data_IF_637649155405
#
_entry.id   IF_637649155405
#
_cell.length_a   1.000
_cell.length_b   1.000
_cell.length_c   1.000
_cell.angle_alpha   90.00
_cell.angle_beta   90.00
_cell.angle_gamma   90.00
#
_symmetry.space_group_name_H-M   'P 1'
#
loop_
_entity.id
_entity.type
_entity.pdbx_description
1 polymer ?
#
# COMPACT_ATOMS: atom_id res chain seq x y z
N UNK A 1 8.96 1.46 6.37
CA UNK A 1 9.01 1.29 4.97
C UNK A 1 9.60 2.39 4.11
N UNK A 2 10.53 2.81 4.29
CA UNK A 2 11.30 3.45 3.20
C UNK A 2 12.56 2.76 2.50
N UNK A 3 13.22 2.19 4.07
CA UNK A 3 14.69 1.23 3.38
C UNK A 3 14.15 -0.22 3.31
N UNK A 4 13.00 -0.56 2.03
CA UNK A 4 12.45 -1.74 1.87
C UNK A 4 12.50 -2.97 2.59
N UNK A 5 12.82 -2.50 3.67
CA UNK A 5 13.23 -3.71 4.77
C UNK A 5 12.14 -4.69 5.50
N UNK A 6 10.67 -5.00 4.41
CA UNK A 6 10.02 -5.40 4.95
C UNK A 6 9.92 -6.56 3.76
N UNK A 7 9.75 -7.94 4.53
CA UNK A 7 10.56 -9.34 3.90
C UNK A 7 9.54 -9.95 3.24
N UNK A 8 8.82 -9.03 2.38
CA UNK A 8 7.90 -9.26 1.18
C UNK A 8 8.18 -10.39 0.75
N UNK A 9 6.95 -11.56 -0.15
CA UNK A 9 7.56 -12.40 -0.74
C UNK A 9 8.33 -12.52 -1.76
N UNK A 10 8.65 -11.04 -2.95
CA UNK A 10 9.63 -10.43 -3.64
C UNK A 10 10.99 -10.54 -3.25
N UNK A 11 10.76 -9.99 -2.01
CA UNK A 11 12.44 -9.92 -1.19
C UNK A 11 12.57 -11.28 -0.74
N UNK A 12 11.76 -12.00 -0.21
CA UNK A 12 11.97 -13.66 0.96
C UNK A 12 12.63 -14.24 -1.12
N UNK A 13 12.11 -14.25 -1.37
CA UNK A 13 12.18 -15.09 -3.51
C UNK A 13 13.98 -14.65 -3.54
N UNK A 14 14.33 -13.45 -3.39
CA UNK A 14 15.77 -13.25 -4.24
C UNK A 14 16.66 -13.47 -2.93
N UNK A 15 16.36 -13.17 -1.72
CA UNK A 15 17.26 -14.03 -0.53
C UNK A 15 17.20 -15.41 0.08
N UNK A 16 16.33 -16.00 -0.09
CA UNK A 16 15.88 -17.49 0.03
C UNK A 16 15.77 -18.25 -1.24
N UNK A 17 15.09 -17.61 -2.33
CA UNK A 17 14.35 -18.81 -3.43
C UNK A 17 13.26 -18.83 -3.08
N UNK A 18 12.41 -19.23 -4.01
CA UNK A 18 10.92 -20.13 -3.70
C UNK A 18 9.93 -18.63 -4.65
N UNK A 19 8.70 -18.98 -4.84
CA UNK A 19 7.71 -18.27 -4.99
C UNK A 19 7.77 -16.29 -4.59
N UNK A 20 7.75 -15.94 -5.14
CA UNK A 20 7.75 -14.56 -5.04
C UNK A 20 5.88 -13.71 -5.33
N UNK A 21 4.95 -14.65 -5.16
CA UNK A 21 3.86 -14.12 -5.51
C UNK A 21 2.91 -13.95 -4.34
N UNK A 22 2.26 -12.82 -4.42
CA UNK A 22 1.04 -12.76 -3.82
C UNK A 22 0.33 -14.09 -2.46
N UNK A 23 0.30 -14.17 -1.55
CA UNK A 23 -0.04 -15.72 -1.17
C UNK A 23 -1.90 -15.22 -1.80
N UNK A 24 -2.37 -14.50 -1.48
CA UNK A 24 -3.88 -13.73 -1.54
C UNK A 24 -4.20 -13.46 -3.32
N UNK A 25 -3.34 -13.53 -4.45
CA UNK A 25 -3.01 -12.76 -5.75
C UNK A 25 -1.80 -13.23 -6.62
N UNK A 26 -1.76 -14.77 -6.67
CA UNK A 26 -0.42 -15.57 -7.34
C UNK A 26 -0.04 -14.91 -8.89
N UNK A 27 -1.00 -13.95 -9.50
CA UNK A 27 -0.53 -13.70 -10.34
C UNK A 27 0.49 -12.20 -10.21
N UNK A 28 0.94 -11.59 -9.62
CA UNK A 28 2.19 -10.63 -9.41
C UNK A 28 2.73 -10.77 -8.34
N UNK A 29 3.86 -10.79 -8.39
CA UNK A 29 5.43 -10.46 -7.13
C UNK A 29 4.64 -9.73 -6.07
N UNK A 30 4.93 -9.74 -4.62
CA UNK A 30 4.66 -9.22 -3.69
C UNK A 30 5.30 -8.57 -3.34
N UNK A 31 5.54 -7.49 -3.91
CA UNK A 31 6.40 -6.03 -3.34
C UNK A 31 5.73 -5.20 -2.51
N UNK A 32 6.40 -4.06 -1.48
CA UNK A 32 5.75 -3.26 -0.60
C UNK A 32 4.61 -2.55 -1.25
N UNK A 33 4.36 -2.18 -2.45
CA UNK A 33 3.21 -1.36 -2.70
C UNK A 33 2.33 -2.73 -2.72
N UNK A 34 2.15 -3.82 -3.18
CA UNK A 34 2.01 -4.71 -3.30
C UNK A 34 1.05 -4.93 -1.70
N UNK A 35 1.75 -5.53 -0.85
CA UNK A 35 1.11 -5.68 0.14
C UNK A 35 0.19 -4.38 0.52
N UNK A 36 0.59 -3.53 0.59
CA UNK A 36 0.06 -2.65 1.45
C UNK A 36 -1.14 -1.50 0.53
N UNK A 37 -0.54 -1.52 -0.54
CA UNK A 37 -2.00 -1.16 -1.21
C UNK A 37 -2.73 -1.28 -2.82
N UNK A 38 -1.43 -2.43 -3.50
CA UNK A 38 -2.21 -2.75 -4.85
C UNK A 38 -2.84 -3.75 -4.96
N UNK A 39 -2.70 -4.92 -3.53
CA UNK A 39 -3.41 -6.33 -3.44
C UNK A 39 -4.60 -5.97 -3.78
N UNK A 40 -5.32 -6.61 -4.22
CA UNK A 40 -6.42 -6.31 -4.43
C UNK A 40 -7.92 -5.70 -3.45
N UNK A 41 -7.63 -6.74 -2.26
CA UNK A 41 -8.53 -6.78 -0.91
C UNK A 41 -8.00 -5.34 -0.46
N UNK A 42 -7.15 -5.00 -0.15
CA UNK A 42 -6.31 -3.88 0.10
C UNK A 42 -6.86 -2.75 -0.68
N UNK A 43 -6.94 -2.37 -2.24
CA UNK A 43 -6.88 -1.62 -2.95
C UNK A 43 -8.77 -1.15 -3.10
N UNK A 44 -9.27 -2.23 -2.36
CA UNK A 44 -10.79 -2.44 -2.18
C UNK A 44 -10.85 -1.50 -1.19
N UNK A 45 -10.19 -1.69 0.13
CA UNK A 45 -10.34 -0.84 1.57
C UNK A 45 -9.86 0.55 0.59
N UNK A 46 -9.22 0.57 0.28
CA UNK A 46 -8.57 1.92 0.12
C UNK A 46 -9.55 3.07 -0.94
N UNK A 47 -10.16 2.52 -1.79
CA UNK A 47 -11.20 3.29 -2.07
C UNK A 47 -12.15 3.41 -1.52
N UNK A 48 -12.50 3.00 -0.43
CA UNK A 48 -13.62 3.47 0.42
C UNK A 48 -13.45 4.31 1.59
N UNK A 49 -11.87 4.80 1.56
CA UNK A 49 -11.44 5.42 2.59
C UNK A 49 -10.80 6.66 2.41
N UNK A 50 -10.56 6.44 0.82
CA UNK A 50 -9.82 7.91 0.43
C UNK A 50 -10.53 8.59 0.03
N UNK A 51 -10.58 10.08 -0.66
CA UNK A 51 -11.52 10.97 -1.48
C UNK A 51 -11.35 10.40 -2.67
N UNK A 52 -12.36 10.06 -3.74
CA UNK A 52 -12.25 9.92 -5.17
C UNK A 52 -10.93 11.01 -5.97
N UNK A 53 -10.97 12.47 -5.28
CA UNK A 53 -10.16 12.93 -6.21
C UNK A 53 -8.66 12.46 -6.27
N UNK A 54 -8.71 12.24 -4.50
CA UNK A 54 -6.49 11.91 -4.40
C UNK A 54 -6.76 10.49 -5.10
N UNK A 55 -7.39 9.09 -5.29
CA UNK A 55 -7.23 7.96 -5.73
C UNK A 55 -6.37 7.99 -6.94
N UNK A 56 -6.53 8.70 -8.21
CA UNK A 56 -5.81 8.62 -9.49
C UNK A 56 -4.39 9.08 -8.67
N UNK A 57 -3.50 9.84 -7.43
CA UNK A 57 -2.70 10.49 -7.07
C UNK A 57 -2.38 9.44 -6.46
N UNK A 58 -2.96 8.68 -5.46
CA UNK A 58 -3.04 7.37 -4.46
C UNK A 58 -2.03 6.30 -5.32
N UNK A 59 -2.79 5.66 -6.08
CA UNK A 59 -2.41 4.36 -6.83
C UNK A 59 -1.25 4.43 -7.86
N UNK A 60 -1.50 5.98 -8.34
CA UNK A 60 -0.12 6.35 -9.42
C UNK A 60 1.46 6.29 -8.74
N UNK A 61 0.97 6.53 -7.52
CA UNK A 61 2.46 7.28 -7.10
C UNK A 61 3.34 5.84 -7.10
N UNK A 62 4.75 6.17 -6.63
CA UNK A 62 6.22 5.11 -6.46
C UNK A 62 5.72 5.20 -4.45
N UNK A 63 6.81 3.90 -4.40
CA UNK A 63 6.95 3.97 -2.58
C UNK A 63 7.13 5.07 -2.12
N UNK A 64 7.89 5.72 -2.33
CA UNK A 64 8.33 7.10 -1.53
C UNK A 64 7.37 8.29 -1.56
N UNK A 65 6.81 8.44 -2.98
CA UNK A 65 5.82 9.23 -3.00
C UNK A 65 4.44 9.08 -2.35
N UNK A 66 4.18 7.80 -2.43
CA UNK A 66 2.65 7.07 -1.72
C UNK A 66 3.11 7.23 0.11
N UNK A 67 4.13 7.26 0.81
CA UNK A 67 4.66 7.44 1.58
C UNK A 67 4.61 8.61 2.25
N UNK A 68 5.64 9.84 1.26
CA UNK A 68 5.03 11.17 1.89
C UNK A 68 3.66 11.62 1.46
N UNK A 69 2.96 11.18 0.37
CA UNK A 69 1.13 11.63 0.66
C UNK A 69 0.36 11.19 1.58
N UNK A 70 0.65 9.94 2.39
CA UNK A 70 -0.08 9.60 3.33
C UNK A 70 0.27 10.43 4.31
N UNK A 71 1.89 10.47 5.01
CA UNK A 71 2.27 11.92 6.06
C UNK A 71 2.08 12.71 5.71
N UNK A 72 1.80 13.69 4.45
CA UNK A 72 2.10 14.95 4.00
C UNK A 72 0.56 15.68 3.81
N UNK A 73 -0.44 14.92 3.44
CA UNK A 73 -1.91 15.00 2.96
C UNK A 73 -3.01 14.20 4.05
N UNK A 74 -4.25 14.98 4.38
CA UNK A 74 -5.70 14.56 4.78
C UNK A 74 -5.80 14.43 3.10
N UNK A 75 -6.07 12.64 2.82
CA UNK A 75 -6.82 12.10 2.16
C UNK A 75 -8.07 11.20 2.37
N UNK A 76 -9.02 11.25 3.15
CA UNK A 76 -9.57 10.71 3.56
C UNK A 76 -11.14 11.29 2.78
N UNK A 77 -12.05 10.32 3.05
CA UNK A 77 -13.55 10.90 2.61
C UNK A 77 -14.11 11.40 4.19
N UNK A 78 -14.77 12.28 4.13
CA UNK A 78 -15.52 12.62 5.09
C UNK A 78 -14.49 13.31 6.39
N UNK A 79 -15.46 13.42 7.38
CA UNK A 79 -15.06 14.13 8.47
C UNK A 79 -15.00 13.59 9.99
N UNK A 80 -15.03 12.07 9.90
CA UNK A 80 -15.13 11.12 10.99
C UNK A 80 -13.54 10.61 11.94
N UNK A 81 -12.84 10.51 10.89
CA UNK A 81 -11.26 10.18 11.67
C UNK A 81 -9.95 10.59 11.48
N UNK A 82 -8.70 11.19 11.51
CA UNK A 82 -7.92 11.39 11.69
C UNK A 82 -7.24 10.82 10.62
N UNK A 83 -6.51 10.90 8.93
CA UNK A 83 -6.24 10.14 8.13
C UNK A 83 -4.63 9.57 8.52
N UNK A 84 -3.83 10.32 9.45
CA UNK A 84 -2.68 9.41 10.21
C UNK A 84 -3.02 8.26 10.85
N UNK A 85 -4.39 8.63 11.63
CA UNK A 85 -4.42 7.29 12.51
C UNK A 85 -4.80 6.06 11.61
N UNK A 86 -5.47 5.84 10.24
CA UNK A 86 -6.02 5.32 9.38
C UNK A 86 -4.84 4.85 8.67
N UNK A 87 -3.94 5.65 7.87
CA UNK A 87 -3.32 5.00 7.60
C UNK A 87 -2.33 3.89 8.48
N UNK A 88 -1.77 4.77 9.30
CA UNK A 88 -0.87 3.85 10.49
C UNK A 88 -1.35 2.34 10.96
N UNK A 89 -3.27 2.55 11.02
CA UNK A 89 -3.42 0.96 11.29
C UNK A 89 -3.74 0.35 10.39
N UNK A 90 -3.77 0.48 9.29
CA UNK A 90 -4.05 -0.49 8.01
C UNK A 90 -2.12 -0.77 7.69
N UNK A 91 -1.53 -0.17 8.39
CA UNK A 91 0.19 -0.24 7.44
C UNK A 91 0.82 -1.14 8.52
#
# INVERSE_FOLDING_TARGET
>A
MMHNRLLTNERRSRLFGGSDGCPFYTNQPESTLHAFRDCRGIALLWSQLINPDATQVFFGSNLEQWVNLNFGRELRRGANHNWMDIFITAC
#
